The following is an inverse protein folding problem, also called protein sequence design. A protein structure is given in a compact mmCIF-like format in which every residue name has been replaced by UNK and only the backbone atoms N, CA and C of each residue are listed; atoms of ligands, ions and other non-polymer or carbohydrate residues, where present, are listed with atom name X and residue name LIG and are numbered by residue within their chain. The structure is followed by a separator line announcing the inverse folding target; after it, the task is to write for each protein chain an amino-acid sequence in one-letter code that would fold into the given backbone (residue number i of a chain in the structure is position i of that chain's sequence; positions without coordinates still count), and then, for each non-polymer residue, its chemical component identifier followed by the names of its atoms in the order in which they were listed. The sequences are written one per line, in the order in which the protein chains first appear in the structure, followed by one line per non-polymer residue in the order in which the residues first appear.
data_IF_962882462003
#
_entry.id   IF_962882462003
#
_cell.length_a   1.000
_cell.length_b   1.000
_cell.length_c   1.000
_cell.angle_alpha   90.00
_cell.angle_beta   90.00
_cell.angle_gamma   90.00
#
_symmetry.space_group_name_H-M   'P 1'
#
loop_
_entity.id
_entity.type
_entity.pdbx_description
1 polymer ?
#
# COMPACT_ATOMS: atom_id res chain seq x y z
N UNK A 1 -14.42 -4.32 0.62
CA UNK A 1 -15.04 -4.09 2.23
C UNK A 1 -14.60 -5.35 3.04
N UNK A 2 -13.77 -5.25 4.21
CA UNK A 2 -13.17 -6.02 5.14
C UNK A 2 -14.40 -6.85 5.66
N UNK A 3 -16.04 -6.59 5.48
CA UNK A 3 -16.78 -6.94 6.38
C UNK A 3 -17.48 -8.07 4.92
N UNK A 4 -16.94 -7.97 3.60
CA UNK A 4 -17.31 -8.94 2.56
C UNK A 4 -16.41 -9.67 2.86
N UNK A 5 -15.11 -9.66 3.44
CA UNK A 5 -14.04 -10.99 3.52
C UNK A 5 -14.32 -11.75 4.62
N UNK A 6 -15.06 -11.40 5.49
CA UNK A 6 -15.58 -12.16 6.58
C UNK A 6 -16.83 -13.46 6.04
N UNK A 7 -17.36 -12.67 5.15
CA UNK A 7 -18.73 -13.63 4.31
C UNK A 7 -18.03 -14.41 3.49
N UNK A 8 -16.95 -14.39 3.22
CA UNK A 8 -16.53 -15.19 1.84
C UNK A 8 -15.77 -16.17 2.61
N UNK A 9 -15.02 -16.15 3.74
CA UNK A 9 -14.67 -17.04 4.49
C UNK A 9 -15.44 -17.59 5.19
N UNK A 10 -16.54 -17.33 5.72
CA UNK A 10 -17.41 -18.12 6.19
C UNK A 10 -18.45 -19.17 5.46
N UNK A 11 -18.20 -18.66 3.92
CA UNK A 11 -18.52 -19.42 3.29
C UNK A 11 -17.85 -20.60 2.47
N UNK A 12 -16.58 -19.97 2.91
CA UNK A 12 -15.30 -21.53 1.69
C UNK A 12 -16.11 -22.70 2.51
N UNK A 13 -16.03 -23.52 1.78
CA UNK A 13 -16.24 -24.54 2.04
C UNK A 13 -14.25 -26.16 1.58
N UNK A 14 -13.62 -25.40 1.21
CA UNK A 14 -11.95 -25.66 1.13
C UNK A 14 -11.60 -25.74 -0.06
N UNK A 15 -12.31 -25.32 -0.60
CA UNK A 15 -12.24 -25.38 -2.41
C UNK A 15 -11.53 -23.88 -3.05
N UNK A 16 -11.52 -22.91 -1.63
CA UNK A 16 -10.66 -21.82 -1.82
C UNK A 16 -9.24 -22.14 -1.00
N UNK A 17 -7.96 -21.57 -1.34
CA UNK A 17 -6.89 -21.74 -0.62
C UNK A 17 -6.82 -20.57 -0.21
N UNK A 18 -7.15 -19.51 -0.45
CA UNK A 18 -6.84 -18.39 0.17
C UNK A 18 -7.86 -16.99 -0.55
N UNK A 19 -7.66 -16.43 0.61
CA UNK A 19 -8.39 -14.92 -0.04
C UNK A 19 -7.22 -13.83 0.30
N UNK A 20 -7.36 -12.97 -0.52
CA UNK A 20 -6.02 -11.93 -0.26
C UNK A 20 -6.76 -10.58 -0.61
N UNK A 21 -6.67 -9.42 0.17
CA UNK A 21 -6.75 -8.47 0.64
C UNK A 21 -6.36 -7.55 -0.88
N UNK A 22 -6.80 -6.06 -0.81
CA UNK A 22 -6.39 -5.34 -2.09
C UNK A 22 -6.20 -3.49 -1.72
N UNK A 23 -7.04 -3.15 -2.66
CA UNK A 23 -7.11 -1.71 -2.26
C UNK A 23 -5.37 -0.96 -1.54
N UNK A 24 -4.25 -1.41 -2.04
CA UNK A 24 -3.78 -0.95 -1.91
C UNK A 24 -2.98 -1.28 -0.69
N UNK A 25 -3.39 -2.26 0.28
CA UNK A 25 -2.62 -1.96 1.68
C UNK A 25 -3.29 -1.34 2.68
N UNK A 26 -4.47 -0.84 2.33
CA UNK A 26 -5.06 0.54 2.96
C UNK A 26 -5.79 -0.26 4.50
N UNK A 27 -6.50 -1.51 4.03
CA UNK A 27 -7.04 -1.73 4.94
C UNK A 27 -6.55 -3.22 5.48
N UNK A 28 -4.83 -3.48 5.21
CA UNK A 28 -4.49 -4.38 5.59
C UNK A 28 -5.04 -5.33 7.08
N UNK A 29 -4.56 -4.31 8.12
CA UNK A 29 -4.62 -4.87 9.78
C UNK A 29 -5.78 -5.52 9.98
N UNK A 30 -7.22 -5.32 9.41
CA UNK A 30 -8.63 -5.66 9.08
C UNK A 30 -8.74 -6.85 8.12
N UNK A 31 -8.31 -6.66 6.87
CA UNK A 31 -8.18 -7.53 5.92
C UNK A 31 -7.20 -9.19 6.88
N UNK A 32 -6.04 -9.13 7.65
CA UNK A 32 -5.02 -9.53 8.57
C UNK A 32 -6.26 -10.41 9.59
N UNK A 33 -6.54 -9.68 9.91
CA UNK A 33 -7.30 -9.96 11.26
C UNK A 33 -8.55 -10.89 11.18
N UNK A 34 -9.20 -10.94 9.92
CA UNK A 34 -10.03 -11.44 9.17
C UNK A 34 -9.70 -12.87 8.60
N UNK A 35 -8.40 -13.40 8.48
CA UNK A 35 -8.03 -14.26 8.06
C UNK A 35 -7.53 -14.18 6.60
N UNK A 36 -7.64 -12.83 6.13
CA UNK A 36 -6.72 -12.68 4.56
C UNK A 36 -5.22 -13.64 4.92
N UNK A 37 -5.04 -14.15 3.60
CA UNK A 37 -3.83 -15.08 3.30
C UNK A 37 -2.77 -14.14 2.85
N UNK A 38 -3.13 -13.35 2.29
CA UNK A 38 -2.20 -12.15 1.92
C UNK A 38 -2.88 -10.88 1.51
N UNK A 39 -2.55 -9.97 0.21
CA UNK A 39 -2.82 -8.52 -0.01
C UNK A 39 -2.00 -8.32 -1.04
N UNK A 40 -2.84 -7.65 -1.86
CA UNK A 40 -2.16 -6.97 -3.55
C UNK A 40 -1.89 -5.70 -3.65
N UNK A 41 -1.08 -5.24 -2.39
CA UNK A 41 -0.55 -3.88 -2.72
C UNK A 41 -0.03 -3.33 -4.03
N UNK A 42 -0.06 -1.52 -3.87
CA UNK A 42 0.61 -1.06 -4.75
C UNK A 42 2.07 -1.23 -5.37
N UNK A 43 2.28 -1.63 -6.71
CA UNK A 43 3.84 -1.46 -6.72
C UNK A 43 4.68 -1.06 -6.25
N UNK A 44 4.48 0.46 -5.92
CA UNK A 44 5.48 1.93 -5.70
C UNK A 44 5.44 1.76 -4.11
N UNK A 45 5.28 0.46 -3.38
CA UNK A 45 5.52 0.55 -1.91
C UNK A 45 5.63 -0.79 -1.27
N UNK A 46 5.44 -1.84 -2.38
CA UNK A 46 5.92 -3.01 -1.55
C UNK A 46 7.15 -3.38 -0.74
N UNK A 47 7.79 -3.27 -1.10
CA UNK A 47 8.68 -3.34 -0.28
C UNK A 47 7.95 -3.00 1.61
N UNK A 48 7.41 -2.11 1.41
CA UNK A 48 7.20 -1.45 3.31
C UNK A 48 5.96 -2.36 3.52
N UNK A 49 5.22 -2.69 2.39
CA UNK A 49 4.09 -3.91 2.64
C UNK A 49 4.42 -4.66 2.88
N UNK A 50 5.47 -5.78 2.61
CA UNK A 50 5.84 -6.87 2.83
C UNK A 50 6.76 -6.65 4.30
N UNK A 51 7.40 -5.64 4.73
CA UNK A 51 7.72 -5.24 6.18
C UNK A 51 5.98 -5.08 7.22
N UNK A 52 5.01 -4.81 6.31
CA UNK A 52 3.81 -4.54 7.21
C UNK A 52 3.49 -6.28 7.19
N UNK A 53 3.07 -6.81 6.32
CA UNK A 53 2.81 -7.94 6.43
C UNK A 53 3.94 -8.92 7.47
N UNK A 54 5.00 -9.11 7.55
CA UNK A 54 5.37 -9.61 8.33
C UNK A 54 5.59 -9.24 9.93
N UNK A 55 5.56 -7.88 9.93
CA UNK A 55 4.84 -7.65 11.56
C UNK A 55 3.48 -8.04 12.04
N UNK A 56 2.58 -8.23 10.97
CA UNK A 56 1.30 -8.44 11.50
C UNK A 56 1.76 -10.11 11.74
N UNK A 57 2.65 -10.77 10.81
CA UNK A 57 2.81 -12.28 11.10
C UNK A 57 3.31 -13.08 12.52
N UNK A 58 4.57 -11.96 12.43
CA UNK A 58 5.60 -12.04 13.54
C UNK A 58 5.00 -11.88 14.70
N UNK A 59 3.59 -11.27 14.89
CA UNK A 59 2.91 -11.11 16.32
C UNK A 59 3.62 -9.47 16.87
N UNK A 60 3.74 -8.66 15.93
CA UNK A 60 4.20 -7.30 16.26
C UNK A 60 3.61 -6.24 16.22
N UNK A 61 2.37 -6.62 16.66
CA UNK A 61 1.32 -5.47 16.17
C UNK A 61 1.64 -3.73 16.41
N UNK A 62 2.10 -3.88 17.29
CA UNK A 62 2.90 -2.13 17.32
C UNK A 62 3.41 -1.64 16.19
N UNK A 63 4.63 -2.24 16.06
CA UNK A 63 4.79 -2.18 14.60
C UNK A 63 4.24 -2.52 13.75
N UNK A 64 3.47 -2.91 13.31
CA UNK A 64 2.81 -3.06 12.39
C UNK A 64 1.48 -1.76 12.07
N UNK A 65 1.03 -1.58 13.32
CA UNK A 65 0.57 -0.16 13.77
C UNK A 65 1.24 0.96 13.19
N UNK A 66 2.65 0.73 14.03
CA UNK A 66 3.14 2.03 13.52
C UNK A 66 3.70 2.35 11.75
N UNK A 67 3.81 1.16 11.34
CA UNK A 67 3.88 1.29 9.66
C UNK A 67 2.99 2.13 9.06
N UNK A 68 1.10 0.98 9.26
CA UNK A 68 0.67 1.87 9.06
C UNK A 68 0.14 2.87 8.61
N UNK A 69 0.57 4.19 10.38
CA UNK A 69 0.17 4.79 10.55
C UNK A 69 1.17 6.04 9.55
N UNK A 70 2.58 5.44 9.91
CA UNK A 70 4.11 6.75 8.60
C UNK A 70 2.94 6.40 7.12
N UNK A 71 2.33 4.95 7.00
CA UNK A 71 2.02 5.11 5.86
C UNK A 71 0.35 5.54 5.25
N UNK A 72 -0.26 6.37 6.83
CA UNK A 72 -1.46 6.75 6.12
C UNK A 72 -1.46 7.82 5.15
N UNK A 73 -0.52 8.72 5.73
CA UNK A 73 -0.65 10.63 4.14
C UNK A 73 -0.47 10.04 2.84
N UNK A 74 0.59 8.79 2.53
CA UNK A 74 0.52 8.15 1.04
C UNK A 74 -1.20 7.24 0.60
N UNK A 75 -1.57 6.71 1.32
CA UNK A 75 -3.22 6.41 1.19
C UNK A 75 -3.71 7.11 0.87
N UNK A 76 -3.85 8.17 1.79
CA UNK A 76 -5.15 8.98 1.43
C UNK A 76 -4.46 10.47 0.02
N UNK A 77 -3.40 10.31 -0.14
CA UNK A 77 -2.62 11.00 -1.29
C UNK A 77 -3.42 10.31 -2.67
N UNK A 78 -3.46 9.13 -2.66
CA UNK A 78 -3.19 8.23 -3.61
C UNK A 78 -4.80 7.98 -4.27
N UNK A 79 -5.37 8.38 -2.94
CA UNK A 79 -6.91 7.88 -2.66
C UNK A 79 -7.67 8.96 -3.66
N UNK A 80 -6.58 10.26 -3.16
CA UNK A 80 -7.37 11.84 -3.86
C UNK A 80 -6.54 11.69 -5.55
N UNK A 81 -5.38 11.59 -5.84
CA UNK A 81 -4.87 11.86 -6.79
C UNK A 81 -4.57 10.17 -8.17
N UNK A 82 -5.65 9.56 -7.62
CA UNK A 82 -5.88 8.27 -8.69
C UNK A 82 -4.96 8.49 -9.82
N UNK A 83 -3.92 7.42 -9.80
CA UNK A 83 -2.45 6.83 -10.66
C UNK A 83 -1.62 7.83 -10.66
N UNK A 84 -1.16 8.33 -9.29
CA UNK A 84 0.12 9.11 -9.02
C UNK A 84 1.33 7.53 -8.51
N UNK A 85 0.85 6.56 -8.75
CA UNK A 85 2.21 5.03 -8.35
C UNK A 85 3.00 5.86 -9.08
N UNK A 86 3.23 5.76 -10.52
CA UNK A 86 4.17 6.31 -11.21
C UNK A 86 5.28 6.91 -10.81
N UNK A 87 4.36 7.78 -10.11
CA UNK A 87 5.47 9.22 -9.55
C UNK A 87 6.14 8.63 -8.44
N UNK A 88 5.43 8.22 -7.62
CA UNK A 88 6.38 7.09 -6.61
C UNK A 88 7.29 6.28 -6.75
N UNK A 89 7.32 5.14 -7.97
CA UNK A 89 8.35 4.30 -8.38
C UNK A 89 9.39 5.57 -9.39
N UNK A 90 9.07 6.33 -9.92
CA UNK A 90 9.91 7.55 -10.60
C UNK A 90 10.84 8.17 -9.69
N UNK A 91 9.95 9.02 -8.48
CA UNK A 91 11.16 9.71 -7.34
C UNK A 91 11.91 8.84 -6.19
N UNK A 92 11.51 7.37 -6.53
CA UNK A 92 12.46 6.42 -6.16
C UNK A 92 13.04 6.11 -6.66
N UNK A 93 13.39 5.85 -8.33
CA UNK A 93 14.27 5.47 -9.10
C UNK A 93 14.25 3.96 -9.41
N UNK A 94 13.08 3.58 -9.24
CA UNK A 94 12.73 2.13 -9.95
C UNK A 94 12.13 2.45 -11.34
N UNK A 95 11.97 3.51 -11.99
CA UNK A 95 11.55 3.88 -13.12
C UNK A 95 11.82 5.13 -13.73
N UNK A 96 12.47 5.63 -15.36
CA UNK A 96 12.63 6.31 -15.75
C UNK A 96 11.94 7.76 -15.83
N UNK A 97 10.83 6.79 -16.22
CA UNK A 97 9.64 8.20 -16.36
C UNK A 97 8.24 7.60 -16.43
N UNK A 98 7.58 8.69 -15.30
CA UNK A 98 6.36 8.84 -14.29
C UNK A 98 5.29 9.02 -15.88
N UNK A 99 5.43 9.32 -16.93
CA UNK A 99 4.63 9.34 -17.87
C UNK A 99 3.22 8.31 -18.19
N UNK A 100 1.99 9.21 -18.46
CA UNK A 100 0.96 8.48 -18.99
C UNK A 100 0.69 8.13 -20.09
N UNK A 101 0.52 6.98 -21.00
CA UNK A 101 0.16 7.23 -22.41
C UNK A 101 -0.82 8.28 -22.55
N UNK A 102 -2.04 7.97 -22.39
CA UNK A 102 -3.20 9.19 -22.34
C UNK A 102 -3.23 9.80 -21.38
N UNK A 103 -3.21 11.27 -21.25
CA UNK A 103 -3.92 12.04 -19.82
C UNK A 103 -2.27 13.01 -19.43
N UNK A 104 -2.75 13.99 -18.51
CA UNK A 104 -1.52 14.31 -17.82
C UNK A 104 -1.57 13.59 -16.38
N UNK A 105 -0.35 13.64 -15.35
CA UNK A 105 -0.18 13.36 -14.33
C UNK A 105 -1.57 14.51 -13.51
N UNK A 106 -1.95 13.66 -12.24
CA UNK A 106 -2.78 14.76 -11.85
C UNK A 106 -2.26 15.27 -10.64
N UNK A 107 -0.55 15.78 -10.91
CA UNK A 107 0.16 16.48 -10.15
C UNK A 107 0.72 18.08 -10.20
N UNK A 108 -0.17 19.04 -10.03
CA UNK A 108 0.30 20.44 -10.04
C UNK A 108 1.64 20.39 -8.75
N UNK A 109 2.41 21.46 -8.98
CA UNK A 109 3.36 22.07 -8.03
C UNK A 109 3.21 21.89 -6.08
N UNK A 110 1.93 22.38 -6.26
CA UNK A 110 1.39 22.42 -4.53
C UNK A 110 1.45 20.83 -4.20
N UNK A 111 0.64 19.74 -5.12
CA UNK A 111 0.54 18.49 -4.74
C UNK A 111 1.87 17.51 -4.73
N UNK A 112 2.71 18.21 -5.74
CA UNK A 112 4.00 17.74 -5.86
C UNK A 112 5.15 17.76 -4.54
N UNK A 113 5.44 18.75 -4.09
CA UNK A 113 5.68 18.95 -3.01
C UNK A 113 5.26 18.50 -1.61
N UNK A 114 4.00 18.36 -1.28
CA UNK A 114 3.38 17.67 -0.71
C UNK A 114 3.42 16.00 -0.53
N UNK A 115 3.58 15.74 -1.69
CA UNK A 115 4.57 13.98 -2.14
C UNK A 115 5.77 13.80 -1.51
N UNK A 116 6.48 14.85 -1.84
CA UNK A 116 8.08 15.10 -1.42
C UNK A 116 7.94 14.81 0.14
N UNK A 117 7.23 15.14 0.62
CA UNK A 117 7.48 15.29 2.12
C UNK A 117 7.08 14.16 2.80
N UNK A 118 5.67 13.38 1.99
CA UNK A 118 5.37 12.07 2.46
C UNK A 118 7.00 11.21 2.07
N UNK A 119 7.03 11.25 0.87
CA UNK A 119 8.07 10.36 0.99
C UNK A 119 9.49 10.32 1.49
N UNK A 120 9.56 12.01 1.81
CA UNK A 120 10.80 11.80 2.62
C UNK A 120 10.37 11.20 4.11
N UNK A 121 9.10 11.21 4.71
CA UNK A 121 9.15 10.46 5.97
C UNK A 121 9.23 9.18 6.02
N UNK A 122 8.95 8.79 4.81
CA UNK A 122 9.01 7.14 4.15
C UNK A 122 10.03 6.10 4.13
N UNK A 123 10.80 7.43 3.81
CA UNK A 123 12.58 7.24 3.51
C UNK A 123 12.93 5.57 4.54
N UNK A 124 13.15 6.07 6.04
CA UNK A 124 13.28 5.02 6.76
C UNK A 124 12.81 3.83 6.90
N UNK A 125 11.79 3.52 6.14
CA UNK A 125 11.22 2.20 6.23
C UNK A 125 10.67 1.55 4.96
N UNK A 126 11.62 2.83 4.02
CA UNK A 126 11.73 2.02 2.11
C UNK A 126 13.12 1.40 2.37
N UNK A 127 13.35 0.18 1.48
CA UNK A 127 14.16 -1.04 1.30
C UNK A 127 14.52 -1.07 0.24
N UNK A 128 13.98 -0.12 -0.95
CA UNK A 128 14.16 0.15 -2.50
C UNK A 128 15.39 0.97 -2.21
N UNK A 129 16.69 0.68 -2.53
CA UNK A 129 18.18 1.37 -2.57
C UNK A 129 18.38 1.66 -4.33
N UNK A 130 18.87 2.84 -4.80
CA UNK A 130 20.00 2.30 -6.14
C UNK A 130 21.30 1.96 -5.58
#
# INVERSE_FOLDING_TARGET
SPVVLQQIMDGNNGECLGVMGGAGGRYLIEEYRRGSTGNMPGCHVTDVVVQFWNALDGGDEERAMRIYKEMAPLFFFEHQLSGCYKEVLFRRGVIDCPKKRNGKMPLDDVSSKYLDEILKDLEPIMTWGK
#
